data_IF_039932151377
#
_entry.id   IF_039932151377
#
_cell.length_a   1.000
_cell.length_b   1.000
_cell.length_c   1.000
_cell.angle_alpha   90.00
_cell.angle_beta   90.00
_cell.angle_gamma   90.00
#
_symmetry.space_group_name_H-M   'P 1'
#
loop_
_entity.id
_entity.type
_entity.pdbx_description
1 polymer ?
#
# COMPACT_ATOMS: atom_id res chain seq x y z
N UNK A 1 13.96 -14.54 0.86
CA UNK A 1 14.36 -14.35 2.64
C UNK A 1 14.99 -12.84 2.25
N UNK A 2 16.26 -13.11 1.07
CA UNK A 2 16.59 -11.73 1.09
C UNK A 2 15.75 -10.60 0.36
N UNK A 3 14.47 -10.82 -0.25
CA UNK A 3 13.89 -9.96 -0.60
C UNK A 3 13.38 -8.88 0.62
N UNK A 4 13.08 -10.23 1.97
CA UNK A 4 11.93 -9.48 2.95
C UNK A 4 12.98 -8.88 3.88
N UNK A 5 14.37 -9.28 3.99
CA UNK A 5 15.29 -8.86 4.33
C UNK A 5 15.41 -7.01 4.03
N UNK A 6 15.35 -6.96 2.60
CA UNK A 6 16.06 -5.92 2.09
C UNK A 6 14.46 -4.75 2.61
N UNK A 7 13.06 -5.39 2.29
CA UNK A 7 12.27 -4.83 2.43
C UNK A 7 11.68 -4.54 3.82
N UNK A 8 12.11 -4.78 4.74
CA UNK A 8 12.09 -4.99 6.55
C UNK A 8 12.96 -3.56 6.78
N UNK A 9 14.55 -3.60 6.10
CA UNK A 9 15.53 -2.86 6.02
C UNK A 9 14.91 -1.40 5.90
N UNK A 10 14.26 -1.46 4.78
CA UNK A 10 13.69 -0.04 4.17
C UNK A 10 12.45 0.43 4.64
N UNK A 11 11.81 -0.33 5.41
CA UNK A 11 10.92 0.00 6.43
C UNK A 11 11.14 0.11 7.81
N UNK A 12 12.07 -0.09 8.32
CA UNK A 12 12.90 0.00 9.50
C UNK A 12 13.64 1.37 9.23
N UNK A 13 14.21 1.94 8.30
CA UNK A 13 15.08 3.05 8.30
C UNK A 13 13.49 4.23 8.14
N UNK A 14 12.31 4.11 7.58
CA UNK A 14 11.42 4.62 7.20
C UNK A 14 10.27 5.03 9.25
N UNK A 15 10.71 3.92 9.30
CA UNK A 15 9.69 4.18 10.75
C UNK A 15 11.03 4.78 12.18
N UNK A 16 11.95 4.66 12.13
CA UNK A 16 13.18 5.09 13.05
C UNK A 16 13.20 6.47 12.27
N UNK A 17 13.29 6.55 11.71
CA UNK A 17 13.64 8.35 11.10
C UNK A 17 12.65 8.91 9.99
N UNK A 18 11.45 8.79 10.34
CA UNK A 18 10.56 9.49 9.50
C UNK A 18 11.10 11.01 9.24
N UNK A 19 10.94 11.46 7.97
CA UNK A 19 11.43 12.58 7.55
C UNK A 19 9.84 13.25 7.99
N UNK A 20 10.24 14.66 8.51
CA UNK A 20 9.60 16.03 8.27
C UNK A 20 9.08 15.67 9.99
N UNK A 21 7.31 16.19 10.08
CA UNK A 21 6.82 15.97 11.49
C UNK A 21 6.17 14.78 11.51
N UNK A 22 5.83 13.68 12.03
CA UNK A 22 4.96 12.59 12.43
C UNK A 22 3.80 12.34 12.79
N UNK A 23 3.81 13.64 14.38
CA UNK A 23 3.14 13.48 15.19
C UNK A 23 1.84 14.36 14.84
N UNK A 24 1.71 15.35 14.04
CA UNK A 24 0.87 16.40 13.72
C UNK A 24 0.28 16.98 14.79
N UNK A 25 0.84 17.14 15.99
CA UNK A 25 0.48 17.46 17.36
C UNK A 25 -0.34 19.15 17.49
N UNK A 26 0.54 19.51 17.04
CA UNK A 26 0.08 21.17 16.17
C UNK A 26 -1.86 21.03 15.45
N UNK A 27 -1.70 20.16 14.63
CA UNK A 27 -2.94 19.98 13.99
C UNK A 27 -4.11 19.94 15.18
N UNK A 28 -3.87 18.87 16.11
CA UNK A 28 -4.40 17.68 17.04
C UNK A 28 -5.04 19.08 17.81
N UNK A 29 -4.14 20.02 18.62
CA UNK A 29 -4.55 20.55 19.33
C UNK A 29 -5.49 21.81 18.40
N UNK A 30 -4.96 22.40 17.72
CA UNK A 30 -5.91 22.93 16.68
C UNK A 30 -7.22 22.85 16.47
N UNK A 31 -7.74 21.37 16.34
CA UNK A 31 -8.80 20.70 16.33
C UNK A 31 -9.63 20.58 17.46
N UNK A 32 -9.07 20.39 18.91
CA UNK A 32 -9.38 20.13 19.86
C UNK A 32 -9.88 22.09 19.95
N UNK A 33 -8.74 22.97 20.02
CA UNK A 33 -9.51 24.33 20.40
C UNK A 33 -10.99 24.48 19.35
N UNK A 34 -10.55 24.00 18.66
CA UNK A 34 -12.06 24.39 17.23
C UNK A 34 -13.00 23.29 17.79
N UNK A 35 -13.06 22.21 18.32
CA UNK A 35 -13.96 21.84 18.47
C UNK A 35 -14.39 22.70 20.26
N UNK A 36 -13.96 23.03 20.70
CA UNK A 36 -14.41 23.82 22.23
C UNK A 36 -14.94 25.28 22.19
N UNK A 37 -14.69 25.45 20.56
CA UNK A 37 -15.03 27.04 20.00
C UNK A 37 -16.75 26.92 20.35
N UNK A 38 -17.35 28.67 20.85
CA UNK A 38 -18.75 28.88 20.59
C UNK A 38 -18.47 29.47 19.08
N UNK A 39 -17.70 30.19 18.49
CA UNK A 39 -18.07 30.57 17.71
C UNK A 39 -16.77 30.23 16.31
N UNK A 40 -17.34 29.34 15.59
CA UNK A 40 -16.35 28.86 14.46
C UNK A 40 -15.86 29.52 13.58
N UNK A 41 -16.29 30.71 13.06
CA UNK A 41 -16.12 31.54 11.73
C UNK A 41 -14.88 32.78 12.34
N UNK A 42 -15.26 33.18 13.56
CA UNK A 42 -14.31 34.00 14.44
C UNK A 42 -13.35 33.24 14.74
N UNK A 43 -13.31 31.85 15.09
CA UNK A 43 -12.00 31.26 15.41
C UNK A 43 -11.05 30.67 14.12
N UNK A 44 -11.54 30.39 12.98
CA UNK A 44 -11.27 30.50 11.88
C UNK A 44 -10.28 31.58 10.95
N UNK A 45 -11.18 32.66 11.22
CA UNK A 45 -10.46 34.05 11.09
C UNK A 45 -8.97 34.14 11.58
N UNK A 46 -9.27 34.06 12.98
CA UNK A 46 -8.37 34.42 13.98
C UNK A 46 -6.36 33.10 13.98
N UNK A 47 -7.14 32.03 13.52
CA UNK A 47 -6.33 30.60 13.50
C UNK A 47 -6.87 30.01 12.55
N UNK A 48 -5.83 30.67 11.10
CA UNK A 48 -6.47 29.99 10.08
C UNK A 48 -5.75 28.48 10.01
N UNK A 49 -6.14 27.05 9.50
CA UNK A 49 -6.05 25.75 9.38
C UNK A 49 -4.11 25.99 8.92
N UNK A 50 -4.02 26.77 7.94
CA UNK A 50 -3.02 27.17 7.08
C UNK A 50 -1.65 27.23 8.19
N UNK A 51 -2.05 27.91 9.64
CA UNK A 51 -0.80 28.02 10.50
C UNK A 51 -0.57 26.86 11.15
N UNK A 52 -1.65 25.96 11.38
CA UNK A 52 -1.06 24.22 11.94
C UNK A 52 -0.80 23.05 10.90
N UNK A 53 -1.17 23.52 9.74
CA UNK A 53 -0.62 22.57 8.46
C UNK A 53 1.14 23.08 7.99
N UNK A 54 2.22 22.57 8.67
CA UNK A 54 3.08 22.99 8.45
C UNK A 54 3.84 22.04 7.22
N UNK A 55 5.16 23.15 6.53
CA UNK A 55 5.78 22.22 5.60
C UNK A 55 6.48 20.81 6.32
N UNK A 56 6.41 20.79 7.84
CA UNK A 56 7.25 19.54 8.31
C UNK A 56 6.43 18.04 7.79
N UNK A 57 4.86 18.64 7.98
CA UNK A 57 3.72 17.64 7.75
C UNK A 57 3.52 17.35 6.40
N UNK A 58 3.58 18.30 5.41
CA UNK A 58 3.77 18.16 4.09
C UNK A 58 5.13 17.40 3.54
N UNK A 59 6.41 17.81 4.02
CA UNK A 59 7.20 16.67 3.71
C UNK A 59 6.82 15.51 4.35
N UNK A 60 6.49 15.23 5.60
CA UNK A 60 6.03 13.64 5.81
C UNK A 60 5.13 12.89 5.10
N UNK A 61 4.00 13.78 4.57
CA UNK A 61 2.52 13.25 3.69
C UNK A 61 3.69 12.49 2.52
N UNK A 62 4.51 13.46 1.73
CA UNK A 62 5.29 12.86 0.45
C UNK A 62 6.04 11.99 1.16
N UNK A 63 6.80 11.86 1.92
CA UNK A 63 7.92 10.68 2.17
C UNK A 63 6.61 9.47 2.34
N UNK A 64 5.69 9.77 3.25
CA UNK A 64 5.19 8.43 3.61
C UNK A 64 4.01 7.82 1.96
N UNK A 65 3.80 8.72 1.21
CA UNK A 65 3.62 8.11 -0.18
C UNK A 65 4.56 7.51 -1.03
N UNK A 66 5.77 8.32 -0.77
CA UNK A 66 6.94 7.81 -1.55
C UNK A 66 7.67 6.33 -0.58
N UNK A 67 7.37 5.98 0.27
CA UNK A 67 7.55 5.13 1.02
C UNK A 67 6.55 3.72 0.66
N UNK A 68 5.40 4.35 0.73
CA UNK A 68 4.29 3.61 0.19
C UNK A 68 4.86 2.68 -1.35
N UNK A 69 4.93 3.92 -1.88
CA UNK A 69 5.22 3.57 -3.79
C UNK A 69 6.72 2.53 -3.94
N UNK A 70 7.11 2.94 -2.72
CA UNK A 70 8.87 1.89 -2.94
C UNK A 70 8.49 0.57 -2.33
N UNK A 71 7.96 0.36 -1.13
CA UNK A 71 7.02 -0.95 -0.89
C UNK A 71 6.41 -1.85 -1.66
N UNK A 72 4.75 -0.83 -2.51
CA UNK A 72 4.52 -1.46 -3.27
C UNK A 72 5.27 -1.88 -4.75
N UNK A 73 6.58 -1.35 -5.31
CA UNK A 73 6.98 -1.40 -6.49
C UNK A 73 8.49 -2.87 -5.89
N UNK A 74 8.74 -2.97 -4.49
CA UNK A 74 9.47 -4.18 -3.58
C UNK A 74 8.66 -5.09 -4.34
N UNK A 75 6.98 -4.81 -4.07
CA UNK A 75 5.94 -6.04 -3.70
C UNK A 75 5.59 -6.73 -4.56
N UNK A 76 5.91 -5.50 -6.26
CA UNK A 76 5.57 -6.25 -7.29
C UNK A 76 6.27 -6.98 -7.67
N UNK A 77 8.14 -7.00 -7.85
CA UNK A 77 8.98 -7.35 -8.24
C UNK A 77 8.82 -9.10 -7.40
N UNK A 78 8.60 -9.18 -6.06
CA UNK A 78 8.42 -10.22 -5.41
C UNK A 78 7.12 -10.86 -6.17
N UNK A 79 6.12 -10.17 -6.54
CA UNK A 79 4.83 -11.36 -7.62
C UNK A 79 5.50 -11.64 -8.89
N UNK A 80 6.68 -10.98 -9.43
CA UNK A 80 7.00 -11.02 -10.35
C UNK A 80 7.78 -12.60 -10.76
N UNK A 81 8.49 -12.74 -9.01
CA UNK A 81 9.47 -13.59 -9.16
C UNK A 81 8.17 -15.14 -8.58
N UNK A 82 7.44 -14.52 -7.83
CA UNK A 82 6.02 -15.62 -7.03
C UNK A 82 5.58 -16.09 -8.76
N UNK A 83 4.85 -15.60 -9.72
CA UNK A 83 4.74 -15.99 -10.61
C UNK A 83 5.33 -16.66 -11.50
N UNK A 84 7.37 -16.35 -11.86
CA UNK A 84 7.69 -17.07 -12.65
C UNK A 84 8.00 -18.53 -12.21
N UNK A 85 8.13 -18.47 -11.14
CA UNK A 85 8.27 -19.68 -10.26
C UNK A 85 7.07 -21.07 -10.29
N UNK A 86 5.66 -19.92 -9.98
CA UNK A 86 4.63 -21.00 -10.43
C UNK A 86 4.17 -21.08 -11.59
N UNK A 87 4.60 -20.71 -13.00
CA UNK A 87 4.97 -20.82 -14.29
C UNK A 87 6.38 -21.39 -14.53
N UNK A 88 7.14 -21.67 -13.97
CA UNK A 88 8.29 -22.89 -14.40
C UNK A 88 9.03 -21.97 -15.44
N UNK A 89 9.38 -20.47 -14.94
CA UNK A 89 10.23 -20.09 -16.14
C UNK A 89 11.00 -19.30 -15.40
N UNK A 90 12.35 -19.35 -15.79
CA UNK A 90 13.89 -19.43 -14.97
C UNK A 90 13.68 -18.42 -14.17
N UNK A 91 13.40 -18.40 -12.99
CA UNK A 91 13.74 -16.99 -12.22
C UNK A 91 14.31 -15.91 -12.50
N UNK A 92 16.28 -16.19 -13.22
CA UNK A 92 17.36 -15.36 -13.34
C UNK A 92 16.52 -14.66 -14.42
N UNK A 93 14.67 -14.70 -14.99
CA UNK A 93 14.13 -13.86 -16.14
C UNK A 93 13.35 -12.83 -15.31
N UNK A 94 12.88 -13.23 -14.20
CA UNK A 94 12.12 -12.10 -13.43
C UNK A 94 12.38 -10.54 -12.89
N UNK A 95 14.14 -10.15 -13.10
CA UNK A 95 14.79 -9.05 -12.95
C UNK A 95 14.00 -8.35 -14.82
N UNK A 96 14.29 -9.46 -15.42
CA UNK A 96 14.42 -9.00 -16.90
C UNK A 96 13.13 -8.42 -17.26
N UNK A 97 11.92 -9.33 -17.08
CA UNK A 97 10.44 -9.28 -17.06
C UNK A 97 10.15 -7.81 -15.93
N UNK A 98 10.34 -7.49 -15.10
CA UNK A 98 10.37 -6.64 -13.84
C UNK A 98 10.62 -5.25 -14.30
N UNK A 99 12.11 -5.27 -14.92
CA UNK A 99 12.50 -3.59 -14.95
C UNK A 99 11.85 -3.66 -16.73
N UNK A 100 11.99 -4.26 -17.80
CA UNK A 100 11.14 -3.65 -18.73
C UNK A 100 10.17 -2.93 -19.22
N UNK A 101 9.43 -3.11 -17.63
CA UNK A 101 7.69 -2.58 -17.42
C UNK A 101 8.00 -1.67 -16.21
N UNK A 102 8.84 -1.29 -16.13
CA UNK A 102 8.99 -0.81 -14.41
C UNK A 102 8.05 0.48 -14.77
N UNK A 103 8.22 1.34 -15.96
CA UNK A 103 7.71 2.70 -16.13
C UNK A 103 6.25 2.70 -15.96
N UNK A 104 5.88 1.36 -16.58
CA UNK A 104 4.24 1.38 -16.49
C UNK A 104 3.82 0.88 -15.34
N UNK A 105 4.78 0.29 -14.44
CA UNK A 105 4.55 0.13 -12.79
C UNK A 105 4.45 1.36 -11.99
N UNK A 106 5.21 1.91 -11.99
CA UNK A 106 5.13 3.29 -11.44
C UNK A 106 4.16 4.09 -11.67
N UNK A 107 3.88 4.07 -13.12
CA UNK A 107 2.52 4.98 -13.46
C UNK A 107 1.45 4.33 -12.82
N UNK A 108 1.17 2.64 -12.88
CA UNK A 108 0.39 1.90 -12.08
C UNK A 108 -0.20 2.94 -10.48
N UNK A 109 1.42 2.81 -9.73
CA UNK A 109 1.56 2.91 -8.60
C UNK A 109 1.12 4.37 -8.22
N UNK A 110 1.29 5.06 -8.78
CA UNK A 110 0.73 6.68 -8.91
C UNK A 110 -0.90 6.46 -9.18
N UNK A 111 -1.59 6.02 -10.30
CA UNK A 111 -2.95 6.23 -10.57
C UNK A 111 -3.56 5.31 -9.75
N UNK A 112 -3.20 4.60 -8.77
CA UNK A 112 -3.59 4.37 -7.17
C UNK A 112 -3.21 4.63 -6.09
N UNK A 113 -2.28 5.53 -5.84
CA UNK A 113 -2.14 6.42 -4.69
C UNK A 113 -2.69 7.62 -4.88
N UNK A 114 -2.57 8.08 -5.94
CA UNK A 114 -3.38 8.90 -5.19
C UNK A 114 -4.35 9.79 -5.25
N UNK A 115 -5.50 9.02 -6.51
CA UNK A 115 -7.12 8.69 -6.71
C UNK A 115 -7.38 7.93 -5.46
N UNK A 116 -6.79 7.17 -4.88
CA UNK A 116 -6.66 5.89 -3.71
C UNK A 116 -7.07 7.23 -2.56
N UNK A 117 -6.21 8.07 -2.12
CA UNK A 117 -6.32 8.48 -0.77
C UNK A 117 -7.43 9.74 -1.07
N UNK A 118 -8.07 10.36 -1.88
CA UNK A 118 -9.10 11.33 -2.13
C UNK A 118 -10.14 10.26 -2.41
N UNK A 119 -10.12 9.13 -2.73
CA UNK A 119 -11.41 8.23 -2.86
C UNK A 119 -11.50 7.59 -1.48
N UNK A 120 -11.03 7.05 -0.80
CA UNK A 120 -10.83 6.93 0.62
C UNK A 120 -11.27 7.68 1.55
N UNK A 121 -10.82 8.88 1.32
CA UNK A 121 -11.54 9.73 2.28
C UNK A 121 -13.13 10.21 2.40
N UNK A 122 -13.79 9.89 0.90
CA UNK A 122 -14.81 10.12 0.26
C UNK A 122 -15.89 9.19 0.41
N UNK A 123 -15.32 7.84 -0.05
CA UNK A 123 -16.56 7.00 -0.75
C UNK A 123 -15.83 5.65 -0.17
N UNK A 124 -15.42 5.28 1.04
CA UNK A 124 -14.72 3.94 1.73
C UNK A 124 -15.16 2.99 0.77
N UNK A 125 -16.66 2.80 0.51
CA UNK A 125 -17.15 1.30 0.18
C UNK A 125 -16.84 1.07 -1.08
N UNK A 126 -16.42 2.10 -2.20
CA UNK A 126 -16.48 1.67 -3.55
C UNK A 126 -14.58 0.74 -3.77
N UNK A 127 -13.90 0.91 -2.90
CA UNK A 127 -13.05 -0.25 -2.06
C UNK A 127 -13.03 -1.37 -2.26
N UNK A 128 -14.26 -1.54 -1.66
CA UNK A 128 -14.85 -3.18 -1.52
C UNK A 128 -14.97 -3.42 -2.79
N UNK A 129 -15.21 -3.15 -3.79
CA UNK A 129 -15.39 -3.24 -5.58
C UNK A 129 -14.13 -3.17 -6.54
N UNK A 130 -13.93 -2.19 -6.46
CA UNK A 130 -12.54 -1.43 -7.17
C UNK A 130 -11.21 -2.37 -6.85
N UNK A 131 -10.89 -2.54 -5.64
CA UNK A 131 -9.43 -3.55 -4.99
C UNK A 131 -9.70 -4.80 -5.57
N UNK A 132 -10.41 -5.47 -5.09
CA UNK A 132 -10.55 -7.29 -6.02
C UNK A 132 -10.69 -7.28 -7.50
N UNK A 133 -11.69 -5.82 -8.16
CA UNK A 133 -11.29 -5.74 -9.27
C UNK A 133 -10.43 -5.61 -10.39
N UNK A 134 -9.33 -4.84 -9.54
CA UNK A 134 -8.05 -4.25 -10.30
C UNK A 134 -7.19 -5.39 -9.97
N UNK A 135 -7.07 -6.29 -8.79
CA UNK A 135 -6.22 -6.99 -8.50
C UNK A 135 -5.05 -7.70 -9.20
N UNK A 136 -5.37 -8.29 -10.44
CA UNK A 136 -4.58 -8.86 -11.25
C UNK A 136 -3.92 -8.00 -12.32
N UNK A 137 -4.58 -6.53 -12.17
CA UNK A 137 -3.67 -6.02 -13.42
C UNK A 137 -2.74 -5.95 -13.81
N UNK A 138 -1.91 -6.11 -11.93
CA UNK A 138 -0.58 -5.77 -12.55
C UNK A 138 0.47 -7.04 -13.36
N UNK A 139 0.08 -7.99 -13.27
CA UNK A 139 0.02 -9.27 -13.63
C UNK A 139 -0.14 -9.32 -14.97
N UNK A 140 -1.14 -8.66 -15.83
CA UNK A 140 -1.66 -8.74 -16.98
C UNK A 140 -0.95 -7.52 -17.71
N UNK A 141 0.07 -6.34 -17.22
CA UNK A 141 0.84 -5.61 -17.14
C UNK A 141 2.16 -6.66 -17.86
N UNK A 142 2.57 -7.23 -16.70
CA UNK A 142 3.87 -8.04 -17.00
C UNK A 142 3.84 -9.07 -17.79
N UNK A 143 3.37 -9.85 -17.62
CA UNK A 143 3.00 -11.74 -18.48
C UNK A 143 2.21 -11.44 -19.74
N UNK A 144 1.08 -10.41 -19.19
CA UNK A 144 0.38 -10.89 -20.91
C UNK A 144 1.00 -9.59 -21.84
N UNK A 145 1.68 -8.67 -21.35
CA UNK A 145 2.07 -7.35 -22.19
C UNK A 145 1.33 -6.17 -22.44
N UNK A 146 0.22 -6.30 -22.13
CA UNK A 146 -0.87 -5.29 -22.09
C UNK A 146 -0.80 -4.53 -21.22
N UNK A 147 -1.18 -3.07 -22.46
CA UNK A 147 -1.19 -1.76 -21.56
C UNK A 147 -2.46 -1.29 -20.82
N UNK A 148 -1.53 -0.36 -19.66
CA UNK A 148 -2.45 -0.21 -18.80
C UNK A 148 -3.74 -0.58 -18.88
N UNK A 149 -4.82 0.36 -19.82
CA UNK A 149 -5.99 0.50 -20.21
C UNK A 149 -6.25 -0.92 -20.57
N UNK A 150 -6.32 -1.78 -21.77
CA UNK A 150 -6.21 -2.71 -21.32
C UNK A 150 -6.21 -3.81 -20.68
N UNK A 151 -5.17 -3.40 -19.91
CA UNK A 151 -4.95 -4.06 -18.53
C UNK A 151 -5.95 -4.72 -17.32
N UNK A 152 -6.37 -3.04 -17.36
CA UNK A 152 -7.09 -2.99 -16.51
C UNK A 152 -8.69 -3.53 -16.88
N UNK A 153 -9.52 -2.93 -17.93
CA UNK A 153 -10.42 -3.53 -18.21
C UNK A 153 -10.18 -5.73 -18.47
N UNK A 154 -9.44 -5.80 -19.05
CA UNK A 154 -9.37 -7.30 -18.59
C UNK A 154 -9.00 -7.66 -17.09
N UNK A 155 -8.47 -6.90 -16.23
CA UNK A 155 -8.77 -7.60 -14.89
C UNK A 155 -9.74 -7.40 -14.09
N UNK A 156 -11.18 -5.95 -14.47
CA UNK A 156 -12.59 -5.98 -14.13
C UNK A 156 -13.10 -7.24 -14.44
N UNK A 157 -12.76 -7.59 -15.87
CA UNK A 157 -13.89 -8.91 -16.53
C UNK A 157 -13.14 -10.08 -16.15
N UNK A 158 -11.79 -10.36 -16.05
CA UNK A 158 -11.64 -11.68 -15.47
C UNK A 158 -11.62 -11.97 -13.97
N UNK A 159 -11.93 -11.11 -13.05
CA UNK A 159 -12.11 -11.06 -12.04
C UNK A 159 -13.59 -11.26 -11.10
N UNK A 160 -14.43 -11.42 -12.14
CA UNK A 160 -15.74 -11.37 -11.72
C UNK A 160 -16.46 -11.92 -10.75
N UNK A 161 -16.08 -13.36 -11.53
CA UNK A 161 -16.26 -14.03 -10.49
C UNK A 161 -15.54 -14.81 -9.02
N UNK A 162 -14.54 -14.16 -9.06
CA UNK A 162 -13.37 -14.07 -7.76
C UNK A 162 -13.24 -12.93 -7.24
N UNK A 163 -14.04 -11.75 -7.33
CA UNK A 163 -14.21 -10.56 -6.37
C UNK A 163 -14.53 -10.81 -5.20
N UNK A 164 -15.61 -11.86 -4.40
CA UNK A 164 -15.71 -12.01 -3.12
C UNK A 164 -14.66 -12.68 -2.48
N UNK A 165 -13.65 -13.95 -3.17
CA UNK A 165 -12.85 -14.50 -2.78
C UNK A 165 -11.33 -13.74 -2.83
N UNK A 166 -10.91 -12.91 -4.01
CA UNK A 166 -10.07 -11.91 -3.40
C UNK A 166 -10.25 -11.05 -2.42
N UNK A 167 -11.38 -10.21 -1.97
CA UNK A 167 -12.00 -9.82 -0.83
C UNK A 167 -11.30 -9.97 0.34
N UNK A 168 -12.30 -11.48 0.77
CA UNK A 168 -12.44 -12.00 2.05
C UNK A 168 -10.47 -12.36 2.37
N UNK A 169 -9.86 -12.73 1.16
CA UNK A 169 -8.50 -13.44 1.49
C UNK A 169 -7.55 -11.92 1.53
N UNK A 170 -7.78 -10.68 1.36
CA UNK A 170 -7.14 -9.44 1.68
C UNK A 170 -7.74 -9.07 2.97
N UNK A 171 -9.03 -9.07 3.48
CA UNK A 171 -9.50 -8.89 4.65
C UNK A 171 -8.97 -9.72 5.60
N UNK A 172 -8.84 -11.17 5.32
CA UNK A 172 -8.09 -12.20 6.54
C UNK A 172 -6.58 -11.55 6.87
N UNK A 173 -5.85 -11.38 5.51
CA UNK A 173 -4.25 -10.69 5.92
C UNK A 173 -4.34 -9.80 6.67
N UNK A 174 -5.41 -8.36 6.34
CA UNK A 174 -5.13 -7.28 6.94
C UNK A 174 -5.99 -7.89 8.06
N UNK A 175 -6.95 -8.49 8.56
CA UNK A 175 -7.09 -8.61 9.96
C UNK A 175 -6.21 -9.23 11.10
N UNK A 176 -5.53 -10.15 10.37
CA UNK A 176 -4.14 -10.96 10.90
C UNK A 176 -3.39 -9.54 11.71
N UNK A 177 -2.85 -9.17 10.63
CA UNK A 177 -2.15 -7.92 10.78
C UNK A 177 -2.57 -6.91 11.96
N UNK A 178 -3.37 -6.36 11.77
CA UNK A 178 -4.23 -5.55 12.71
C UNK A 178 -3.90 -6.41 14.38
N UNK A 179 -4.31 -7.67 14.29
CA UNK A 179 -4.56 -8.20 15.34
C UNK A 179 -2.79 -8.31 15.98
N UNK A 180 -1.71 -8.60 15.26
CA UNK A 180 -0.45 -8.57 15.30
C UNK A 180 0.01 -7.44 16.16
N UNK A 181 -0.56 -6.46 15.40
CA UNK A 181 -0.02 -5.00 15.76
C UNK A 181 -0.52 -4.23 17.23
N UNK A 182 -1.88 -5.04 17.08
CA UNK A 182 -2.52 -4.81 18.85
C UNK A 182 -1.51 -5.66 19.54
N UNK A 183 -1.21 -6.96 19.43
CA UNK A 183 -0.59 -7.50 20.76
C UNK A 183 0.59 -6.89 20.61
N UNK A 184 1.28 -6.38 19.38
CA UNK A 184 2.91 -6.00 19.67
C UNK A 184 2.82 -4.46 19.94
N UNK A 185 1.54 -4.07 20.27
CA UNK A 185 1.69 -2.16 20.89
C UNK A 185 1.06 -2.28 22.24
N UNK A 186 0.60 -3.70 22.67
CA UNK A 186 0.52 -4.06 24.23
C UNK A 186 1.17 -4.63 24.74
N UNK A 187 2.49 -5.08 24.32
CA UNK A 187 3.67 -5.70 24.97
C UNK A 187 4.87 -5.17 24.95
N UNK A 188 5.34 -3.78 23.68
CA UNK A 188 6.13 -3.02 23.71
C UNK A 188 5.39 -1.62 24.28
N UNK A 189 6.84 -0.82 24.92
CA UNK A 189 6.53 0.62 25.07
C UNK A 189 6.61 1.39 23.43
N UNK A 190 5.78 2.21 24.01
CA UNK A 190 5.31 2.80 22.83
C UNK A 190 6.43 4.08 22.34
N UNK A 191 6.39 4.12 21.16
CA UNK A 191 7.83 4.89 20.51
C UNK A 191 9.47 4.11 20.66
N UNK A 192 9.35 2.43 21.29
CA UNK A 192 11.02 1.92 21.75
C UNK A 192 11.20 1.39 20.10
N UNK A 193 12.97 1.54 20.17
CA UNK A 193 13.49 0.97 19.10
C UNK A 193 12.48 -0.93 18.79
N UNK A 194 12.42 -1.42 19.89
CA UNK A 194 11.99 -2.89 20.07
C UNK A 194 10.61 -2.46 19.03
N UNK A 195 9.41 -1.94 19.45
CA UNK A 195 8.40 -1.50 18.63
C UNK A 195 8.78 -1.36 16.79
N UNK A 196 9.16 -0.51 16.66
CA UNK A 196 9.89 0.21 15.68
C UNK A 196 10.41 -0.89 14.61
N UNK A 197 10.96 -2.16 15.22
CA UNK A 197 11.52 -2.65 14.53
C UNK A 197 10.52 -4.11 14.02
N UNK A 198 9.79 -4.34 15.14
CA UNK A 198 8.90 -5.01 14.74
C UNK A 198 7.46 -4.87 13.77
N UNK A 199 7.41 -3.62 13.98
CA UNK A 199 6.44 -3.15 12.89
C UNK A 199 7.09 -2.77 11.61
N UNK A 200 7.79 -2.21 11.16
CA UNK A 200 8.72 -2.73 10.08
C UNK A 200 8.57 -4.42 9.38
N UNK A 201 8.88 -5.14 10.93
CA UNK A 201 9.11 -6.49 9.80
C UNK A 201 7.35 -6.87 9.59
N UNK A 202 6.53 -6.42 10.10
CA UNK A 202 4.97 -6.71 9.94
C UNK A 202 5.01 -6.25 8.52
N UNK A 203 4.41 -5.06 8.75
CA UNK A 203 4.18 -4.42 7.49
C UNK A 203 5.29 -4.97 6.49
N UNK A 204 6.11 -4.91 6.35
CA UNK A 204 7.26 -5.74 5.02
C UNK A 204 6.67 -7.14 5.19
N UNK A 205 6.35 -8.25 5.72
CA UNK A 205 6.10 -9.23 5.73
C UNK A 205 4.75 -9.27 5.36
N UNK A 206 3.43 -8.24 5.38
CA UNK A 206 2.53 -7.93 4.89
C UNK A 206 1.89 -7.59 3.85
N UNK A 207 2.88 -7.12 3.22
CA UNK A 207 3.12 -6.19 2.48
C UNK A 207 3.43 -7.29 0.95
N UNK A 208 4.57 -8.33 1.10
CA UNK A 208 5.38 -9.57 0.35
C UNK A 208 3.99 -10.30 0.60
N UNK A 209 2.88 -10.95 1.44
CA UNK A 209 1.91 -11.85 1.48
C UNK A 209 1.20 -11.05 0.75
N UNK A 210 0.16 -9.98 0.88
CA UNK A 210 -0.46 -9.22 -0.32
C UNK A 210 0.41 -9.70 -1.67
N UNK A 211 1.53 -9.22 -1.87
CA UNK A 211 1.68 -9.58 -3.28
C UNK A 211 2.27 -11.15 -3.76
N UNK A 212 2.30 -12.13 -2.62
CA UNK A 212 2.75 -13.39 -3.29
C UNK A 212 0.88 -13.20 -3.53
N UNK A 213 -0.29 -13.17 -2.76
CA UNK A 213 -1.62 -13.67 -3.11
C UNK A 213 -1.92 -13.32 -4.52
N UNK A 214 -1.81 -12.09 -4.64
CA UNK A 214 -1.64 -11.56 -5.96
C UNK A 214 -1.22 -12.15 -7.01
N UNK A 215 -0.25 -12.85 -6.50
CA UNK A 215 0.33 -13.63 -7.66
C UNK A 215 -0.23 -15.06 -7.84
N UNK A 216 -0.67 -15.63 -6.89
CA UNK A 216 -1.61 -17.36 -6.64
C UNK A 216 -2.99 -16.78 -7.60
N UNK A 217 -3.49 -15.49 -7.52
CA UNK A 217 -4.85 -15.29 -7.84
C UNK A 217 -4.63 -14.98 -9.52
N UNK A 218 -3.53 -14.29 -9.90
CA UNK A 218 -3.25 -13.93 -11.62
C UNK A 218 -3.25 -15.18 -12.27
N UNK A 219 -2.75 -16.34 -11.54
CA UNK A 219 -2.04 -17.62 -12.06
C UNK A 219 -2.92 -18.25 -12.23
N UNK A 220 -4.07 -18.59 -11.31
CA UNK A 220 -5.37 -19.68 -11.04
C UNK A 220 -6.41 -18.82 -12.09
N UNK A 221 -6.51 -17.41 -11.78
CA UNK A 221 -7.22 -16.98 -13.03
C UNK A 221 -6.62 -17.01 -14.82
N UNK A 222 -5.53 -16.51 -15.11
CA UNK A 222 -4.80 -16.57 -16.26
C UNK A 222 -5.08 -18.03 -16.95
N UNK A 223 -4.72 -19.38 -15.73
CA UNK A 223 -4.50 -20.56 -16.50
C UNK A 223 -5.82 -21.31 -16.43
N UNK A 224 -6.54 -20.77 -16.18
CA UNK A 224 -8.16 -21.55 -16.36
C UNK A 224 -8.77 -20.69 -17.64
N UNK A 225 -8.20 -19.68 -18.65
CA UNK A 225 -8.21 -19.41 -19.43
C UNK A 225 -7.59 -20.18 -20.45
N UNK A 226 -6.80 -21.24 -20.54
CA UNK A 226 -6.11 -22.08 -21.37
C UNK A 226 -6.81 -23.67 -21.60
#
# INVERSE_FOLDING_TARGET
MLLLLFAWGVSFLFFMFPPGDPDFSQLYYWYEDFSDSTDYMKFLDTNPITDVFTMDNVIYILATMGYIAVMHLIGLFYFTMYVCDLREVPLSKAPKIYFTRIWWLILYSATLLIPGLLVIAILPYIFLFLIPALYIRSGIVMFEKKDIYTATINSISKTRGHKFSIFLELSGIVLIFFVLRFIVNYLLASGSTGLCLVEAFLFAYFTLAIFRNMGARFHMITVLDK
#
